data_IF_974516713558
#
_entry.id   IF_974516713558
#
_cell.length_a   1.000
_cell.length_b   1.000
_cell.length_c   1.000
_cell.angle_alpha   90.00
_cell.angle_beta   90.00
_cell.angle_gamma   90.00
#
_symmetry.space_group_name_H-M   'P 1'
#
loop_
_entity.id
_entity.type
_entity.pdbx_description
1 polymer ?
#
# COMPACT_ATOMS: atom_id res chain seq x y z
N UNK A 1 63.49 -15.76 19.89
CA UNK A 1 63.67 -14.89 18.59
C UNK A 1 62.96 -15.75 18.06
N UNK A 2 61.57 -14.74 17.40
CA UNK A 2 60.43 -15.08 17.03
C UNK A 2 60.49 -15.74 15.69
N UNK A 3 59.72 -16.96 15.64
CA UNK A 3 59.39 -17.74 14.72
C UNK A 3 58.74 -17.19 13.57
N UNK A 4 58.35 -16.04 12.92
CA UNK A 4 57.25 -15.79 11.71
C UNK A 4 57.15 -16.60 11.16
N UNK A 5 55.72 -17.38 11.24
CA UNK A 5 54.93 -17.96 10.41
C UNK A 5 54.55 -17.43 9.11
N UNK A 6 55.63 -17.57 8.04
CA UNK A 6 54.45 -17.44 6.92
C UNK A 6 53.12 -17.53 6.44
N UNK A 7 52.23 -16.96 6.32
CA UNK A 7 51.00 -17.35 6.18
C UNK A 7 51.20 -17.54 4.41
N UNK A 8 50.40 -18.69 4.14
CA UNK A 8 50.12 -18.81 2.79
C UNK A 8 49.54 -17.81 1.92
N UNK A 9 49.67 -17.05 1.36
CA UNK A 9 49.34 -16.31 0.80
C UNK A 9 48.16 -16.69 -0.44
N UNK A 10 48.09 -17.97 -0.81
CA UNK A 10 46.95 -18.49 -1.48
C UNK A 10 46.21 -19.18 -0.25
N UNK A 11 46.50 -19.14 0.97
CA UNK A 11 45.03 -19.53 2.11
C UNK A 11 44.49 -18.48 2.28
N UNK A 12 44.89 -17.27 2.39
CA UNK A 12 44.71 -15.68 2.19
C UNK A 12 43.27 -15.62 0.87
N UNK A 13 43.93 -15.41 0.28
CA UNK A 13 43.55 -15.47 -0.98
C UNK A 13 41.78 -16.08 -1.46
N UNK A 14 42.18 -17.44 -1.23
CA UNK A 14 41.13 -18.57 -1.27
C UNK A 14 40.29 -18.14 -0.17
N UNK A 15 40.25 -18.29 0.88
CA UNK A 15 39.21 -17.59 2.44
C UNK A 15 38.09 -16.43 1.80
N UNK A 16 38.99 -15.45 1.09
CA UNK A 16 38.97 -13.95 0.42
C UNK A 16 37.85 -14.16 -0.45
N UNK A 17 38.20 -15.56 -1.61
CA UNK A 17 36.98 -15.62 -2.59
C UNK A 17 35.87 -16.15 -2.04
N UNK A 18 36.26 -17.41 -0.37
CA UNK A 18 34.55 -17.94 -0.49
C UNK A 18 34.23 -16.89 0.36
N UNK A 19 34.80 -15.90 1.24
CA UNK A 19 33.93 -14.79 1.54
C UNK A 19 33.15 -13.86 0.41
N UNK A 20 33.67 -13.72 -0.79
CA UNK A 20 32.88 -12.67 -1.62
C UNK A 20 32.17 -13.90 -2.45
N UNK A 21 32.18 -15.16 -2.66
CA UNK A 21 31.04 -16.14 -3.49
C UNK A 21 29.90 -15.75 -2.15
N UNK A 22 30.29 -16.37 -1.10
CA UNK A 22 29.20 -16.23 -0.27
C UNK A 22 27.99 -14.88 -0.25
N UNK A 23 28.54 -13.84 -0.12
CA UNK A 23 27.93 -12.54 -0.59
C UNK A 23 26.78 -12.80 -1.61
N UNK A 24 25.98 -13.41 -1.38
CA UNK A 24 24.67 -13.73 -2.50
C UNK A 24 23.92 -12.50 -1.64
N UNK A 25 23.85 -11.27 -2.40
CA UNK A 25 22.58 -9.93 -1.89
C UNK A 25 21.56 -10.74 -2.22
N UNK A 26 21.00 -10.90 -0.61
CA UNK A 26 19.91 -11.26 -0.06
C UNK A 26 18.78 -10.20 -0.57
N UNK A 27 18.42 -10.04 -2.17
CA UNK A 27 17.45 -9.48 -2.95
C UNK A 27 16.48 -9.63 -2.31
N UNK A 28 15.78 -8.69 -1.56
CA UNK A 28 14.61 -8.33 -1.43
C UNK A 28 14.16 -7.59 -1.96
N UNK A 29 13.66 -8.14 -3.41
CA UNK A 29 13.34 -8.25 -4.45
C UNK A 29 11.39 -8.07 -4.27
N UNK A 30 11.31 -7.84 -2.98
CA UNK A 30 9.55 -8.01 -2.40
C UNK A 30 9.43 -6.20 -3.04
N UNK A 31 8.67 -6.87 -4.11
CA UNK A 31 8.02 -5.80 -5.15
C UNK A 31 6.74 -5.03 -4.47
N UNK A 32 6.17 -5.56 -3.51
CA UNK A 32 4.69 -5.65 -2.24
C UNK A 32 5.43 -5.80 -0.90
N UNK A 33 4.55 -5.34 -0.04
CA UNK A 33 4.55 -5.51 1.70
C UNK A 33 4.01 -7.07 1.79
N UNK A 34 4.29 -7.78 1.88
CA UNK A 34 3.60 -9.06 2.66
C UNK A 34 2.79 -8.69 3.89
N UNK A 35 1.17 -9.06 4.38
CA UNK A 35 0.93 -9.03 5.59
C UNK A 35 0.51 -10.50 5.95
N UNK A 36 0.80 -10.89 6.69
CA UNK A 36 0.12 -12.14 7.68
C UNK A 36 -0.72 -11.91 8.87
N UNK A 37 -1.37 -13.01 9.07
CA UNK A 37 -3.01 -12.64 9.87
C UNK A 37 -2.54 -14.29 10.44
N UNK A 38 -3.39 -14.12 11.98
CA UNK A 38 -3.12 -15.31 13.00
C UNK A 38 -3.61 -16.09 11.94
N UNK A 39 -3.44 -17.42 12.14
CA UNK A 39 -4.26 -18.84 11.77
C UNK A 39 -5.90 -18.50 11.44
N UNK A 40 -6.00 -18.37 12.55
CA UNK A 40 -7.34 -18.32 13.21
C UNK A 40 -8.08 -17.51 12.45
N UNK A 41 -7.88 -16.17 12.18
CA UNK A 41 -8.36 -14.59 11.32
C UNK A 41 -8.16 -15.11 9.90
N UNK A 42 -6.87 -15.88 9.25
CA UNK A 42 -6.95 -16.18 7.77
C UNK A 42 -7.74 -17.10 7.63
N UNK A 43 -7.95 -18.33 8.57
CA UNK A 43 -9.50 -19.00 8.40
C UNK A 43 -10.70 -18.60 8.05
N UNK A 44 -10.99 -17.70 8.56
CA UNK A 44 -12.67 -17.28 8.35
C UNK A 44 -12.44 -16.80 7.51
N UNK A 45 -11.66 -15.69 6.90
CA UNK A 45 -11.85 -14.96 5.68
C UNK A 45 -11.48 -15.79 4.64
N UNK A 46 -10.97 -16.84 4.63
CA UNK A 46 -10.64 -17.83 3.91
C UNK A 46 -12.14 -18.78 3.28
N UNK A 47 -13.12 -18.74 4.47
CA UNK A 47 -14.02 -19.34 4.70
C UNK A 47 -15.41 -18.08 4.02
N UNK A 48 -14.88 -17.09 3.97
CA UNK A 48 -15.96 -15.94 3.46
C UNK A 48 -15.79 -15.80 1.96
N UNK A 49 -14.13 -16.19 1.39
CA UNK A 49 -13.69 -16.17 0.29
C UNK A 49 -14.12 -17.40 -0.70
N UNK A 50 -14.63 -18.39 -0.09
CA UNK A 50 -14.93 -19.81 -0.51
C UNK A 50 -16.63 -19.48 -0.43
N UNK A 51 -17.31 -18.59 0.21
CA UNK A 51 -19.48 -17.91 -0.19
C UNK A 51 -19.06 -17.33 -1.52
N UNK A 52 -18.03 -16.72 -1.92
CA UNK A 52 -18.22 -16.17 -3.41
C UNK A 52 -18.39 -16.86 -4.52
N UNK A 53 -19.98 -17.10 -5.14
CA UNK A 53 -20.28 -17.39 -6.45
C UNK A 53 -20.16 -17.36 -7.64
N UNK A 54 -18.87 -17.76 -8.01
CA UNK A 54 -18.25 -17.22 -9.18
C UNK A 54 -17.67 -16.45 -10.04
N UNK A 55 -18.82 -15.41 -9.59
CA UNK A 55 -20.14 -14.04 -10.21
C UNK A 55 -18.27 -13.02 -9.98
N UNK A 56 -17.61 -13.04 -8.90
CA UNK A 56 -16.47 -12.03 -8.74
C UNK A 56 -14.66 -12.62 -9.22
N UNK A 57 -14.34 -11.97 -10.09
CA UNK A 57 -13.27 -12.96 -10.24
C UNK A 57 -11.41 -12.07 -9.39
N UNK A 58 -12.09 -11.34 -9.08
CA UNK A 58 -11.05 -10.47 -7.84
C UNK A 58 -11.17 -10.12 -6.77
N UNK A 59 -10.06 -10.12 -5.68
CA UNK A 59 -11.12 -9.82 -4.08
C UNK A 59 -9.87 -8.82 -3.91
N UNK A 60 -9.97 -8.41 -3.29
CA UNK A 60 -9.23 -7.28 -2.49
C UNK A 60 -9.84 -6.50 -0.78
N UNK A 61 -8.66 -6.51 0.10
CA UNK A 61 -8.96 -6.32 1.09
C UNK A 61 -9.03 -4.82 1.89
N UNK A 62 -9.66 -4.23 2.80
CA UNK A 62 -9.81 -2.97 3.14
C UNK A 62 -9.62 -2.86 5.10
N UNK A 63 -8.13 -2.82 5.55
CA UNK A 63 -8.15 -2.81 7.22
C UNK A 63 -8.65 -1.33 7.21
N UNK A 64 -9.36 -1.19 7.93
CA UNK A 64 -9.75 0.22 8.69
C UNK A 64 -9.68 0.18 10.23
N UNK A 65 -8.29 1.02 10.50
CA UNK A 65 -8.45 1.04 12.00
C UNK A 65 -8.90 2.21 12.73
N UNK A 66 -9.46 1.46 14.06
CA UNK A 66 -10.72 1.90 14.59
C UNK A 66 -9.95 2.46 16.16
N UNK A 67 -10.54 3.81 16.41
CA UNK A 67 -9.90 4.50 17.55
C UNK A 67 -9.91 3.84 18.84
N UNK A 68 -10.69 2.56 18.77
CA UNK A 68 -10.74 1.67 20.04
C UNK A 68 -9.44 0.35 19.78
N UNK A 69 -8.53 1.15 19.14
CA UNK A 69 -7.12 -0.08 18.86
C UNK A 69 -7.96 -1.14 17.93
N UNK A 70 -8.87 -1.75 17.64
CA UNK A 70 -9.20 -2.79 16.65
C UNK A 70 -9.33 -1.86 15.35
N UNK A 71 -9.39 -3.32 14.15
CA UNK A 71 -9.28 -3.69 13.11
C UNK A 71 -10.46 -3.76 12.66
N UNK A 72 -11.27 -3.18 11.73
CA UNK A 72 -12.80 -3.70 10.53
C UNK A 72 -12.15 -4.16 9.22
N UNK A 73 -12.31 -5.50 9.26
CA UNK A 73 -11.63 -5.93 7.92
C UNK A 73 -13.27 -6.20 7.23
N UNK A 74 -13.00 -5.58 5.76
CA UNK A 74 -13.36 -5.73 4.52
C UNK A 74 -12.89 -6.23 3.46
N UNK A 75 -14.02 -6.54 3.07
CA UNK A 75 -13.77 -7.58 1.65
C UNK A 75 -14.21 -7.34 0.76
N UNK A 76 -13.68 -6.73 -0.42
CA UNK A 76 -13.92 -6.31 -1.60
C UNK A 76 -14.01 -7.38 -3.10
N UNK A 77 -15.22 -7.36 -3.64
CA UNK A 77 -15.07 -8.01 -4.52
C UNK A 77 -15.31 -7.39 -6.05
N UNK A 78 -14.59 -7.68 -7.76
CA UNK A 78 -15.03 -7.10 -8.41
C UNK A 78 -15.35 -8.45 -9.65
N UNK A 79 -15.92 -7.92 -10.44
CA UNK A 79 -16.49 -8.65 -11.30
C UNK A 79 -15.25 -8.62 -12.77
N UNK A 80 -14.77 -7.44 -12.95
CA UNK A 80 -13.81 -7.51 -14.20
C UNK A 80 -12.58 -7.02 -13.89
N UNK A 81 -12.47 -5.95 -13.19
CA UNK A 81 -10.68 -6.12 -12.68
C UNK A 81 -10.67 -4.70 -11.19
N UNK A 82 -9.66 -4.79 -10.61
CA UNK A 82 -9.48 -4.05 -9.40
C UNK A 82 -9.35 -3.12 -10.18
N UNK A 83 -10.17 -1.92 -9.39
CA UNK A 83 -10.16 -0.19 -9.01
C UNK A 83 -8.21 -0.29 -9.50
N UNK A 84 -8.40 0.85 -9.67
CA UNK A 84 -7.26 1.64 -10.31
C UNK A 84 -5.70 1.91 -8.68
N UNK A 85 -6.50 1.71 -7.76
CA UNK A 85 -6.17 2.30 -6.63
C UNK A 85 -5.78 0.88 -5.41
N UNK A 86 -6.18 -0.15 -6.09
CA UNK A 86 -5.98 -0.95 -5.40
C UNK A 86 -4.92 -1.73 -6.26
N UNK A 87 -5.24 -1.69 -7.54
CA UNK A 87 -3.72 -2.19 -8.37
C UNK A 87 -2.41 -1.32 -8.11
N UNK A 88 -2.44 -0.02 -7.13
CA UNK A 88 -1.42 1.03 -6.87
C UNK A 88 -0.51 0.48 -5.71
N UNK A 89 -1.45 -0.38 -4.95
CA UNK A 89 -1.33 -0.84 -3.40
C UNK A 89 -0.52 -2.24 -3.40
N UNK A 90 0.60 -1.34 -3.35
CA UNK A 90 2.35 -2.65 -2.94
C UNK A 90 2.08 -3.45 -1.68
N UNK A 91 0.75 -3.37 -1.02
CA UNK A 91 0.48 -4.19 0.03
C UNK A 91 -0.41 -5.15 -0.10
N UNK A 92 -0.18 -6.37 0.19
CA UNK A 92 -0.68 -7.62 0.17
C UNK A 92 -1.34 -8.03 1.24
N UNK A 93 -2.25 -9.34 1.71
CA UNK A 93 -2.34 -10.10 2.90
C UNK A 93 -2.64 -11.70 1.91
N UNK A 94 -1.63 -12.29 2.70
CA UNK A 94 -2.02 -13.47 2.64
C UNK A 94 -2.85 -14.62 3.29
N UNK A 95 -3.71 -15.38 2.50
CA UNK A 95 -4.83 -15.67 2.63
C UNK A 95 -4.71 -17.25 1.93
N UNK A 96 -4.47 -18.30 2.47
CA UNK A 96 -4.70 -19.98 1.50
C UNK A 96 -3.69 -19.82 0.33
N UNK A 97 -2.10 -19.57 0.50
CA UNK A 97 -1.43 -19.94 -0.65
C UNK A 97 -1.72 -18.26 -1.50
N UNK A 98 -2.37 -17.81 -1.53
CA UNK A 98 -2.69 -16.61 -2.21
C UNK A 98 -2.48 -15.62 -1.48
N UNK A 99 -1.49 -13.84 -2.75
CA UNK A 99 -1.72 -12.70 -1.99
C UNK A 99 -2.52 -12.03 -2.32
N UNK A 100 -3.72 -11.41 -1.40
CA UNK A 100 -4.66 -10.80 -1.99
C UNK A 100 -4.12 -8.85 -2.02
N UNK A 101 -4.28 -7.68 -2.68
CA UNK A 101 -4.28 -6.51 -2.47
C UNK A 101 -4.60 -6.37 -1.42
N UNK A 102 -4.25 -5.77 -0.17
CA UNK A 102 -4.73 -4.87 0.71
C UNK A 102 -4.47 -3.33 0.80
N UNK A 103 -5.29 -2.60 1.61
CA UNK A 103 -5.37 -1.35 1.59
C UNK A 103 -5.54 -0.71 3.45
N UNK A 104 -5.04 0.22 3.28
CA UNK A 104 -5.93 0.76 4.96
C UNK A 104 -6.61 2.00 4.21
N UNK A 105 -7.24 2.21 5.23
CA UNK A 105 -8.19 3.34 5.47
C UNK A 105 -7.97 4.70 5.27
N UNK A 106 -6.55 4.59 5.84
CA UNK A 106 -5.10 5.90 5.64
C UNK A 106 -4.73 6.17 4.02
N UNK A 107 -4.47 5.31 3.62
CA UNK A 107 -4.40 5.30 2.20
C UNK A 107 -5.19 5.99 1.23
N UNK A 108 -6.82 5.99 1.52
CA UNK A 108 -7.48 6.32 0.93
C UNK A 108 -7.02 7.61 0.78
N UNK A 109 -7.08 8.57 2.13
CA UNK A 109 -6.22 9.77 2.51
C UNK A 109 -5.44 10.33 2.50
N UNK A 110 -4.00 9.42 1.66
CA UNK A 110 -2.89 10.11 1.73
C UNK A 110 -2.25 9.79 1.05
N UNK A 111 -2.43 8.72 0.28
CA UNK A 111 -1.96 8.13 -1.32
C UNK A 111 -1.58 9.00 -2.36
N UNK A 112 -0.69 9.23 -2.78
CA UNK A 112 -0.50 10.23 -3.89
C UNK A 112 -0.41 9.16 -5.24
N UNK A 113 -0.73 9.63 -6.17
CA UNK A 113 -1.02 9.30 -7.85
C UNK A 113 0.48 9.96 -8.21
N UNK A 114 0.87 8.53 -8.95
CA UNK A 114 2.58 8.97 -9.56
C UNK A 114 2.40 8.99 -11.53
N UNK A 115 2.93 9.68 -11.86
CA UNK A 115 3.09 9.69 -13.03
C UNK A 115 4.29 9.53 -13.59
N UNK A 116 5.10 8.88 -14.28
CA UNK A 116 6.69 8.12 -14.72
C UNK A 116 7.22 8.67 -13.81
N UNK A 117 7.58 8.28 -12.37
CA UNK A 117 7.80 8.14 -10.49
C UNK A 117 7.60 9.69 -10.42
N UNK A 118 6.83 10.74 -11.17
CA UNK A 118 6.66 12.20 -10.54
C UNK A 118 5.41 11.86 -10.04
N UNK A 119 5.65 12.40 -8.74
CA UNK A 119 3.86 12.96 -7.90
C UNK A 119 3.08 13.81 -8.94
N UNK A 120 1.78 13.54 -8.89
CA UNK A 120 0.94 14.30 -9.36
C UNK A 120 -0.07 15.29 -8.45
N UNK A 121 -0.48 15.87 -8.74
CA UNK A 121 -1.96 16.43 -7.54
C UNK A 121 -2.76 17.19 -9.09
N UNK A 122 -3.97 17.39 -8.35
CA UNK A 122 -5.31 18.43 -9.45
C UNK A 122 -5.13 19.47 -8.76
N UNK A 123 -4.67 20.64 -9.48
CA UNK A 123 -4.90 22.23 -9.43
C UNK A 123 -6.33 22.48 -9.86
N UNK A 124 -6.67 23.03 -9.11
CA UNK A 124 -8.31 23.71 -9.53
C UNK A 124 -7.90 25.27 -9.37
N UNK A 125 -8.58 25.70 -10.50
CA UNK A 125 -8.56 27.69 -10.59
C UNK A 125 -10.03 28.13 -10.74
N UNK A 126 -10.15 29.07 -10.31
CA UNK A 126 -11.57 29.80 -10.74
C UNK A 126 -11.42 31.32 -11.11
N UNK A 127 -12.24 32.02 -11.92
CA UNK A 127 -12.36 33.55 -12.08
C UNK A 127 -13.80 33.83 -11.20
N UNK A 128 -13.23 34.51 -10.15
CA UNK A 128 -14.00 35.54 -9.22
C UNK A 128 -15.41 36.66 -10.17
N UNK A 129 -14.75 36.66 -11.29
CA UNK A 129 -15.65 37.06 -12.47
C UNK A 129 -16.70 36.87 -13.29
N UNK A 130 -17.70 37.09 -13.45
CA UNK A 130 -18.57 36.30 -14.33
C UNK A 130 -18.55 36.33 -15.54
N UNK A 131 -18.79 35.51 -16.56
CA UNK A 131 -19.13 34.30 -16.07
C UNK A 131 -18.07 33.38 -15.54
N UNK A 132 -18.60 33.09 -14.45
CA UNK A 132 -17.60 32.20 -13.24
C UNK A 132 -16.90 30.83 -14.90
N UNK A 133 -15.38 31.10 -14.54
CA UNK A 133 -14.83 29.74 -14.91
C UNK A 133 -14.20 29.25 -14.19
N UNK A 134 -13.99 27.72 -14.55
CA UNK A 134 -12.98 26.67 -13.73
C UNK A 134 -12.48 25.70 -14.58
N UNK A 135 -11.32 25.71 -13.89
CA UNK A 135 -10.42 25.01 -14.66
C UNK A 135 -10.09 24.10 -14.15
N UNK A 136 -9.26 22.39 -14.54
CA UNK A 136 -8.75 21.59 -13.19
C UNK A 136 -7.20 21.14 -14.25
N UNK A 137 -6.17 21.21 -13.76
CA UNK A 137 -5.38 20.62 -14.14
C UNK A 137 -4.33 19.47 -14.11
N UNK A 138 -3.81 18.64 -14.36
CA UNK A 138 -2.63 17.58 -13.47
C UNK A 138 -1.42 17.94 -13.87
N UNK A 139 -1.00 18.15 -12.37
CA UNK A 139 0.46 18.82 -12.70
C UNK A 139 1.40 18.01 -11.64
N UNK A 140 2.51 18.25 -12.16
CA UNK A 140 3.29 17.90 -11.18
C UNK A 140 3.16 18.51 -9.70
N UNK A 141 3.87 17.24 -8.55
CA UNK A 141 3.54 18.11 -7.48
C UNK A 141 4.58 19.36 -6.78
N UNK A 142 4.23 20.82 -6.59
CA UNK A 142 5.07 21.59 -6.42
C UNK A 142 5.79 21.68 -5.87
N UNK A 143 7.37 22.22 -5.42
CA UNK A 143 8.27 22.61 -3.90
C UNK A 143 7.41 23.20 -2.92
N UNK A 144 7.78 22.93 -2.04
CA UNK A 144 6.94 23.68 -0.88
C UNK A 144 6.71 25.56 -0.90
N UNK A 145 7.73 26.03 -1.85
CA UNK A 145 7.59 27.23 -1.52
C UNK A 145 6.82 27.83 -2.95
N UNK A 146 6.42 26.80 -4.11
CA UNK A 146 5.31 26.98 -4.74
C UNK A 146 4.25 26.64 -4.27
N UNK A 147 3.96 25.60 -3.48
CA UNK A 147 2.58 25.29 -2.29
C UNK A 147 1.93 26.35 -1.66
N UNK A 148 3.09 27.20 -1.01
CA UNK A 148 3.37 28.28 -0.43
C UNK A 148 2.08 29.12 -1.15
N UNK A 149 3.07 29.62 -1.96
CA UNK A 149 2.00 30.81 -2.89
C UNK A 149 0.54 30.46 -3.80
N UNK A 150 0.66 29.23 -3.87
CA UNK A 150 -0.67 28.74 -4.44
C UNK A 150 -1.62 28.39 -3.17
N UNK A 151 -1.48 28.27 -2.35
CA UNK A 151 -2.18 27.99 -1.03
C UNK A 151 -2.56 29.28 -0.48
N UNK A 152 -1.71 29.93 -0.37
CA UNK A 152 -2.34 31.66 -0.37
C UNK A 152 -3.30 32.35 -1.63
N UNK A 153 -3.21 31.90 -2.70
CA UNK A 153 -3.88 31.80 -4.18
C UNK A 153 -5.40 32.57 -3.90
N UNK A 154 -5.56 33.77 -3.97
CA UNK A 154 -7.49 33.37 -4.24
C UNK A 154 -8.32 33.36 -4.84
N UNK A 155 -7.69 32.44 -6.09
CA UNK A 155 -8.36 31.75 -7.01
C UNK A 155 -8.23 30.60 -7.86
N UNK A 156 -7.15 30.20 -6.91
CA UNK A 156 -6.37 28.48 -7.10
C UNK A 156 -6.19 27.85 -5.27
N UNK A 157 -6.56 26.42 -6.02
CA UNK A 157 -6.12 26.02 -4.92
C UNK A 157 -5.90 24.24 -5.32
N UNK A 158 -4.77 23.63 -4.45
CA UNK A 158 -4.33 21.99 -4.61
C UNK A 158 -5.55 21.39 -4.37
N UNK A 159 -5.69 20.35 -5.02
CA UNK A 159 -6.76 19.41 -4.84
C UNK A 159 -5.88 18.05 -4.77
N UNK A 160 -5.76 17.53 -3.31
CA UNK A 160 -5.41 16.06 -3.38
C UNK A 160 -6.53 15.30 -4.36
N UNK A 161 -6.56 14.39 -5.17
CA UNK A 161 -7.45 13.75 -5.65
C UNK A 161 -7.80 12.84 -5.13
N UNK A 162 -8.43 13.35 -3.93
CA UNK A 162 -9.41 12.26 -2.64
C UNK A 162 -10.22 11.66 -3.40
N UNK A 163 -9.88 9.95 -4.05
CA UNK A 163 -10.79 8.97 -4.26
C UNK A 163 -11.21 8.50 -2.78
N UNK A 164 -12.44 9.46 -2.17
CA UNK A 164 -13.44 8.91 -1.29
C UNK A 164 -13.48 7.55 -1.61
N UNK A 165 -13.22 6.55 -0.72
CA UNK A 165 -14.12 5.47 -1.03
C UNK A 165 -15.04 5.25 -0.27
N UNK A 166 -16.36 5.40 -0.24
CA UNK A 166 -17.71 5.14 0.04
C UNK A 166 -17.67 3.10 0.72
N UNK A 167 -17.43 3.01 1.57
CA UNK A 167 -17.42 1.44 1.79
C UNK A 167 -18.77 1.50 2.59
N UNK A 168 -20.07 0.57 1.71
CA UNK A 168 -21.37 0.94 1.99
C UNK A 168 -21.78 -0.25 2.12
N UNK A 169 -20.83 -1.54 2.70
CA UNK A 169 -21.20 -2.97 2.79
C UNK A 169 -20.10 -3.16 4.45
N UNK A 170 -20.76 -3.61 5.72
CA UNK A 170 -20.66 -4.38 6.42
C UNK A 170 -19.00 -4.82 6.57
N UNK A 171 -18.01 -4.73 7.74
CA UNK A 171 -16.63 -5.60 7.79
C UNK A 171 -17.20 -6.99 7.74
N UNK A 172 -16.46 -7.73 7.35
CA UNK A 172 -16.32 -9.24 7.79
C UNK A 172 -16.30 -9.76 8.72
N UNK A 173 -15.47 -9.10 9.33
CA UNK A 173 -14.74 -9.49 10.97
C UNK A 173 -14.04 -8.35 11.57
N UNK A 174 -14.40 -7.73 12.89
CA UNK A 174 -13.69 -7.08 13.62
C UNK A 174 -12.07 -8.03 14.59
N UNK A 175 -10.63 -7.14 14.16
CA UNK A 175 -9.90 -8.11 14.85
C UNK A 175 -9.37 -7.04 15.63
N UNK A 176 -8.29 -7.32 17.09
CA UNK A 176 -7.41 -6.59 17.75
C UNK A 176 -6.56 -6.04 16.93
N UNK A 177 -5.82 -5.72 17.19
CA UNK A 177 -3.89 -5.15 16.84
C UNK A 177 -3.01 -6.68 16.60
N UNK A 178 -3.46 -7.40 17.09
CA UNK A 178 -2.19 -8.29 17.03
C UNK A 178 -3.25 -9.28 16.10
N UNK A 179 -4.17 -9.19 15.55
CA UNK A 179 -4.86 -10.07 14.11
C UNK A 179 -5.99 -10.86 14.92
N UNK A 180 -6.10 -11.33 16.59
CA UNK A 180 -7.37 -11.56 16.61
C UNK A 180 -8.60 -11.17 16.67
N UNK A 181 -9.99 -12.10 16.25
CA UNK A 181 -11.02 -11.96 16.09
C UNK A 181 -11.55 -11.78 17.63
N UNK A 182 -12.36 -10.39 17.82
CA UNK A 182 -12.99 -9.69 18.43
C UNK A 182 -14.64 -9.86 18.56
N UNK A 183 -15.06 -9.98 16.79
CA UNK A 183 -16.18 -10.11 16.64
C UNK A 183 -16.15 -10.50 15.12
N UNK A 184 -17.12 -11.42 14.65
CA UNK A 184 -17.52 -12.08 13.52
C UNK A 184 -19.19 -12.11 13.14
N UNK A 185 -19.05 -11.97 12.05
CA UNK A 185 -20.71 -11.52 11.16
C UNK A 185 -21.17 -12.01 11.23
N UNK A 186 -21.49 -13.29 12.41
CA UNK A 186 -22.57 -14.68 12.57
C UNK A 186 -23.67 -14.01 13.30
#
# INVERSE_FOLDING_TARGET
>A
MGTTKKINLFIIFGSLAILLISCKSTKTNNTFIPYELPFETEKVIYEEIQKLQGKYKHVAFTFDFNDDATIDVYMRTFKNSLSEYLKLSNRKVFINDQFYPLSFNLDQRFQMEMKKDIPIIEKHCWTNVRPRSETYETIPLPNIEEREKLFNHPDCSLGYRKRQLLIDYPPILKIDIKGHIIKSNE
#
